data_IF_554854484675
#
_entry.id   IF_554854484675
#
_cell.length_a   1.000
_cell.length_b   1.000
_cell.length_c   1.000
_cell.angle_alpha   90.00
_cell.angle_beta   90.00
_cell.angle_gamma   90.00
#
_symmetry.space_group_name_H-M   'P 1'
#
loop_
_entity.id
_entity.type
_entity.pdbx_description
1 polymer ?
#
# COMPACT_ATOMS: atom_id res chain seq x y z
N UNK A 1 22.33 -10.55 -5.57
CA UNK A 1 21.62 -9.97 -6.67
C UNK A 1 21.91 -9.99 -8.09
N UNK A 2 22.10 -10.37 -8.82
CA UNK A 2 22.22 -10.01 -10.23
C UNK A 2 21.95 -8.46 -10.75
N UNK A 3 23.21 -7.82 -11.73
CA UNK A 3 23.18 -6.77 -11.56
C UNK A 3 22.29 -6.13 -13.27
N UNK A 4 21.37 -7.27 -13.87
CA UNK A 4 20.47 -7.11 -15.22
C UNK A 4 19.30 -7.68 -14.75
N UNK A 5 18.27 -7.56 -15.29
CA UNK A 5 16.89 -7.96 -15.22
C UNK A 5 15.86 -6.97 -14.14
N UNK A 6 14.80 -7.71 -13.58
CA UNK A 6 14.52 -7.06 -13.00
C UNK A 6 13.90 -7.64 -12.04
N UNK A 7 14.44 -7.41 -10.77
CA UNK A 7 14.24 -8.87 -9.53
C UNK A 7 13.38 -8.17 -8.55
N UNK A 8 12.30 -9.18 -7.63
CA UNK A 8 12.04 -8.58 -6.71
C UNK A 8 12.42 -9.58 -5.28
N UNK A 9 13.69 -9.40 -4.74
CA UNK A 9 13.88 -10.32 -3.39
C UNK A 9 13.54 -10.47 -2.56
N UNK A 10 13.61 -11.62 -1.67
CA UNK A 10 12.57 -11.49 -0.58
C UNK A 10 13.21 -12.17 0.60
N UNK A 11 13.38 -11.91 1.94
CA UNK A 11 13.86 -11.83 2.82
C UNK A 11 12.98 -12.76 4.28
N UNK A 12 13.10 -13.93 4.33
CA UNK A 12 12.15 -14.40 4.91
C UNK A 12 12.81 -15.05 6.21
N UNK A 13 12.18 -14.90 7.55
CA UNK A 13 12.68 -15.15 8.68
C UNK A 13 12.06 -16.44 9.19
N UNK A 14 12.53 -17.60 9.09
CA UNK A 14 11.75 -18.58 9.72
C UNK A 14 11.84 -19.51 10.65
N UNK A 15 10.79 -19.72 12.05
CA UNK A 15 11.20 -20.17 12.94
C UNK A 15 11.37 -21.76 13.00
N UNK A 16 12.50 -22.31 13.77
CA UNK A 16 12.50 -24.12 13.45
C UNK A 16 13.18 -24.55 14.54
N UNK A 17 12.64 -25.50 14.80
CA UNK A 17 13.48 -26.50 16.16
C UNK A 17 15.13 -25.94 16.77
N UNK A 18 15.68 -25.44 15.38
CA UNK A 18 16.93 -25.35 15.95
C UNK A 18 17.35 -23.51 16.06
N UNK A 19 16.44 -22.91 15.82
CA UNK A 19 16.68 -21.72 15.79
C UNK A 19 16.11 -20.53 14.73
N UNK A 20 15.76 -19.17 15.05
CA UNK A 20 15.68 -18.60 13.63
C UNK A 20 16.57 -18.85 12.46
N UNK A 21 16.10 -19.36 11.27
CA UNK A 21 16.95 -18.88 10.15
C UNK A 21 16.41 -17.68 8.96
N UNK A 22 17.46 -17.24 8.69
CA UNK A 22 17.05 -16.08 7.51
C UNK A 22 17.28 -16.95 5.98
N UNK A 23 16.20 -17.22 5.31
CA UNK A 23 16.28 -17.41 3.49
C UNK A 23 16.38 -16.36 2.67
N UNK A 24 17.34 -16.35 1.75
CA UNK A 24 16.65 -15.77 0.74
C UNK A 24 16.26 -15.95 -0.22
N UNK A 25 15.18 -15.30 -0.80
CA UNK A 25 14.27 -15.60 -2.13
C UNK A 25 14.84 -15.02 -3.41
N UNK A 26 15.68 -15.71 -4.70
CA UNK A 26 15.59 -14.37 -5.62
C UNK A 26 14.33 -14.78 -6.44
N UNK A 27 13.50 -13.45 -7.21
CA UNK A 27 12.57 -14.00 -7.90
C UNK A 27 12.56 -12.47 -8.79
N UNK A 28 12.19 -13.33 -10.11
CA UNK A 28 11.59 -12.02 -11.28
C UNK A 28 10.53 -10.88 -10.68
N UNK A 29 10.55 -10.15 -10.79
CA UNK A 29 9.87 -8.71 -10.49
C UNK A 29 8.48 -9.07 -11.30
N UNK A 30 7.07 -9.52 -10.86
CA UNK A 30 6.18 -9.24 -11.19
C UNK A 30 5.99 -7.65 -12.37
N UNK A 31 5.25 -7.24 -13.10
CA UNK A 31 5.06 -6.38 -14.07
C UNK A 31 4.44 -5.31 -13.06
N UNK A 32 5.01 -4.08 -13.38
CA UNK A 32 4.88 -3.02 -12.08
C UNK A 32 3.85 -2.18 -12.73
N UNK A 33 2.65 -1.96 -12.38
CA UNK A 33 1.14 -0.96 -12.74
C UNK A 33 1.53 0.59 -12.01
N UNK A 34 0.86 1.42 -12.82
CA UNK A 34 0.69 2.54 -12.30
C UNK A 34 -0.96 3.19 -11.44
N UNK A 35 -1.86 1.96 -11.72
CA UNK A 35 -3.09 2.16 -11.61
C UNK A 35 -3.27 0.83 -10.55
N UNK A 36 -4.61 0.90 -10.02
CA UNK A 36 -5.31 0.06 -9.19
C UNK A 36 -7.20 0.28 -9.41
N UNK A 37 -7.61 -0.95 -9.38
CA UNK A 37 -9.31 -1.07 -8.92
C UNK A 37 -9.00 -1.36 -7.55
N UNK A 38 -10.50 -0.45 -6.48
CA UNK A 38 -10.17 -1.22 -4.88
C UNK A 38 -11.24 -1.89 -4.86
N UNK A 39 -11.20 -2.63 -4.14
CA UNK A 39 -12.70 -2.68 -3.46
C UNK A 39 -12.66 -3.00 -1.85
N UNK A 40 -13.60 -2.99 -1.15
CA UNK A 40 -13.74 -2.87 0.43
C UNK A 40 -13.60 -4.88 0.74
N UNK A 41 -12.88 -5.24 1.37
CA UNK A 41 -13.06 -6.51 1.83
C UNK A 41 -14.20 -6.35 3.09
N UNK A 42 -15.32 -6.81 3.00
CA UNK A 42 -16.36 -6.69 3.64
C UNK A 42 -16.54 -7.86 4.64
N UNK A 43 -15.28 -8.58 4.87
CA UNK A 43 -15.21 -9.62 6.25
C UNK A 43 -14.26 -8.83 7.26
N UNK A 44 -14.42 -9.53 8.70
CA UNK A 44 -13.56 -8.99 9.65
C UNK A 44 -12.29 -9.19 9.16
N UNK A 45 -10.92 -7.98 9.33
CA UNK A 45 -9.62 -8.38 9.06
C UNK A 45 -9.41 -9.54 9.76
N UNK A 46 -8.47 -10.59 8.57
CA UNK A 46 -8.22 -11.38 8.78
C UNK A 46 -6.79 -11.43 9.66
N UNK A 47 -6.08 -10.45 9.77
CA UNK A 47 -4.63 -10.56 10.32
C UNK A 47 -4.73 -11.04 12.12
N UNK A 48 -3.98 -11.54 12.25
CA UNK A 48 -3.25 -11.71 13.54
C UNK A 48 -2.38 -11.46 14.05
N UNK A 49 -1.65 -10.70 13.06
CA UNK A 49 0.30 -9.42 13.70
C UNK A 49 0.07 -8.49 12.64
N UNK A 50 -0.85 -7.72 12.70
CA UNK A 50 -1.08 -6.38 11.41
C UNK A 50 -0.11 -5.54 11.38
N UNK A 51 0.76 -5.28 12.77
CA UNK A 51 2.29 -4.57 12.59
C UNK A 51 3.55 -5.60 11.98
N UNK A 52 3.45 -6.38 11.50
CA UNK A 52 4.24 -7.39 11.07
C UNK A 52 4.13 -8.15 9.81
N UNK A 53 5.42 -8.10 8.80
CA UNK A 53 5.15 -8.44 7.04
C UNK A 53 5.51 -9.35 7.42
N UNK A 54 4.36 -10.39 6.87
CA UNK A 54 4.47 -11.77 6.65
C UNK A 54 3.64 -12.92 7.70
N UNK A 55 3.41 -13.25 8.44
CA UNK A 55 2.54 -14.28 9.62
C UNK A 55 1.14 -13.86 8.15
N UNK A 56 0.59 -12.89 8.09
CA UNK A 56 -0.76 -13.12 7.98
C UNK A 56 -1.06 -12.95 6.18
N UNK A 57 0.70 -13.54 5.11
CA UNK A 57 0.05 -13.06 3.78
C UNK A 57 -0.23 -14.05 3.07
N UNK A 58 -0.66 -15.49 3.78
CA UNK A 58 -1.75 -16.24 3.27
C UNK A 58 -3.42 -15.92 3.27
N UNK A 59 -3.61 -14.93 4.52
CA UNK A 59 -4.70 -14.25 4.04
C UNK A 59 -5.25 -13.12 3.70
N UNK A 60 -4.21 -12.45 3.69
CA UNK A 60 -4.20 -11.24 2.56
C UNK A 60 -4.21 -11.50 1.55
N UNK A 61 -3.55 -13.03 0.87
CA UNK A 61 -3.97 -12.96 -0.74
C UNK A 61 -5.47 -13.85 -0.82
N UNK A 62 -5.92 -14.20 0.37
CA UNK A 62 -7.06 -14.56 0.18
C UNK A 62 -8.14 -13.84 0.13
N UNK A 63 -8.18 -12.63 0.70
CA UNK A 63 -9.10 -11.46 0.63
C UNK A 63 -8.90 -10.63 -0.83
N UNK A 64 -7.16 -10.88 -1.25
CA UNK A 64 -7.23 -9.84 -2.51
C UNK A 64 -7.71 -11.06 -4.00
N UNK A 65 -7.64 -12.02 -3.66
CA UNK A 65 -7.99 -13.18 -4.46
C UNK A 65 -9.93 -12.97 -4.85
N UNK A 66 -10.55 -12.87 -3.57
CA UNK A 66 -11.96 -12.65 -3.52
C UNK A 66 -12.39 -11.06 -4.26
N UNK A 67 -11.29 -10.19 -3.71
CA UNK A 67 -11.97 -9.06 -4.89
C UNK A 67 -11.45 -8.87 -5.84
N UNK A 68 -10.45 -9.08 -6.16
CA UNK A 68 -10.43 -10.11 -8.13
C UNK A 68 -11.51 -10.65 -9.07
N UNK A 69 -12.16 -11.02 -7.97
CA UNK A 69 -13.34 -11.92 -8.63
C UNK A 69 -14.38 -11.11 -9.07
N UNK A 70 -14.52 -9.45 -8.77
CA UNK A 70 -15.64 -8.52 -8.39
C UNK A 70 -14.48 -7.55 -9.57
N UNK A 71 -13.71 -7.53 -9.79
CA UNK A 71 -12.80 -6.77 -10.86
C UNK A 71 -11.54 -5.80 -10.32
N UNK A 72 -11.85 -6.00 -8.86
CA UNK A 72 -10.86 -5.28 -7.67
C UNK A 72 -9.03 -5.72 -8.01
N UNK A 73 -7.76 -4.71 -8.03
CA UNK A 73 -6.77 -5.36 -7.85
C UNK A 73 -6.31 -5.45 -6.52
N UNK A 74 -6.88 -4.75 -5.56
CA UNK A 74 -6.57 -4.50 -4.01
C UNK A 74 -7.64 -4.48 -3.07
N UNK A 75 -7.73 -5.37 -1.87
CA UNK A 75 -8.59 -5.22 -1.07
C UNK A 75 -8.47 -4.38 -0.02
N UNK A 76 -9.47 -3.34 0.53
CA UNK A 76 -9.17 -2.58 1.82
C UNK A 76 -9.95 -3.10 2.90
N UNK A 77 -9.11 -3.37 4.24
CA UNK A 77 -9.45 -3.50 5.27
C UNK A 77 -9.56 -2.40 6.12
N UNK A 78 -10.77 -2.48 6.52
CA UNK A 78 -11.12 -1.38 7.67
C UNK A 78 -11.34 -2.26 9.17
N UNK A 79 -11.10 -1.01 9.62
CA UNK A 79 -11.69 -1.10 11.29
C UNK A 79 -12.70 -1.85 11.50
N UNK A 80 -13.16 -2.21 12.56
CA UNK A 80 -14.44 -2.48 13.45
C UNK A 80 -15.39 -1.85 12.93
N UNK A 81 -15.44 -0.01 13.19
CA UNK A 81 -16.12 0.82 13.05
C UNK A 81 -16.21 1.59 11.41
N UNK A 82 -15.77 1.27 10.68
CA UNK A 82 -15.54 1.48 9.07
C UNK A 82 -14.57 2.29 9.07
N UNK A 83 -13.55 2.78 9.55
CA UNK A 83 -12.21 3.28 9.12
C UNK A 83 -11.71 2.56 8.15
N UNK A 84 -10.87 3.36 7.16
CA UNK A 84 -9.87 2.64 6.08
C UNK A 84 -8.77 2.59 6.90
N UNK A 85 -7.96 1.26 6.80
CA UNK A 85 -6.51 1.49 7.62
C UNK A 85 -5.71 0.65 6.44
N UNK A 86 -5.68 -0.41 5.58
CA UNK A 86 -4.64 -0.36 4.70
C UNK A 86 -5.33 -1.49 3.88
N UNK A 87 -4.35 -1.17 2.27
CA UNK A 87 -4.90 -2.62 1.36
C UNK A 87 -4.12 -3.77 1.74
N UNK A 88 -4.72 -4.82 1.04
CA UNK A 88 -3.96 -5.92 1.58
C UNK A 88 -2.43 -6.72 1.49
N UNK A 89 -1.96 -5.68 0.14
CA UNK A 89 -0.66 -5.95 -0.79
C UNK A 89 0.08 -4.00 -0.41
N UNK A 90 -0.85 -3.03 -0.05
CA UNK A 90 -0.29 -1.66 -0.11
C UNK A 90 -0.82 -1.04 1.13
N UNK A 91 0.03 -0.01 1.69
CA UNK A 91 -0.55 1.31 2.04
C UNK A 91 -1.43 2.09 1.31
N UNK A 92 -2.23 3.13 2.06
CA UNK A 92 -3.22 4.25 1.40
C UNK A 92 -2.81 5.47 2.36
N UNK A 93 -2.72 6.14 1.02
CA UNK A 93 -2.27 7.66 1.09
C UNK A 93 -3.56 8.20 0.25
N UNK A 94 -4.07 9.19 0.78
CA UNK A 94 -4.98 10.32 -0.11
C UNK A 94 -4.42 11.89 -0.18
N UNK A 95 -5.24 12.96 -0.84
CA UNK A 95 -5.14 14.49 -0.85
C UNK A 95 -6.19 14.86 -0.53
N UNK A 96 -6.08 15.73 0.64
CA UNK A 96 -7.42 17.05 0.87
C UNK A 96 -6.55 18.03 -0.02
N UNK A 97 -7.17 18.66 -0.86
CA UNK A 97 -6.17 20.16 -1.87
C UNK A 97 -4.96 19.30 -1.89
N UNK A 98 -3.76 19.89 -1.13
CA UNK A 98 -2.70 20.00 -1.34
C UNK A 98 -1.61 19.52 0.48
N UNK A 99 -3.19 18.75 1.21
CA UNK A 99 -2.32 18.03 2.42
C UNK A 99 -2.22 16.64 2.00
N UNK A 100 -1.45 15.79 2.68
CA UNK A 100 -1.22 14.39 2.12
C UNK A 100 -1.33 13.86 3.49
N UNK A 101 -2.56 12.81 3.34
CA UNK A 101 -3.62 12.59 4.28
C UNK A 101 -3.15 11.04 4.50
N UNK A 102 -3.32 10.38 5.37
CA UNK A 102 -2.98 8.98 5.71
C UNK A 102 -3.69 8.30 7.08
N UNK A 103 -4.30 7.19 7.28
CA UNK A 103 -4.38 6.43 8.31
C UNK A 103 -3.64 7.14 9.62
N UNK A 104 -4.96 6.99 11.07
CA UNK A 104 -3.50 7.47 11.81
C UNK A 104 -2.80 6.32 12.35
N UNK A 105 -2.07 6.77 12.92
CA UNK A 105 -0.86 5.67 13.70
C UNK A 105 -0.91 4.62 14.44
N UNK A 106 -2.02 4.74 15.56
CA UNK A 106 -2.81 4.05 16.05
C UNK A 106 -3.58 2.77 15.42
N UNK A 107 -3.56 2.97 14.08
CA UNK A 107 -4.66 1.82 13.49
C UNK A 107 -3.25 0.78 13.17
N UNK A 108 -3.52 -0.62 13.42
CA UNK A 108 -2.87 -1.49 13.25
C UNK A 108 -2.65 -1.83 11.56
N UNK A 109 -1.62 -1.57 11.85
CA UNK A 109 -1.06 -1.77 9.87
C UNK A 109 0.18 -1.76 9.75
N UNK A 110 0.88 -2.50 8.23
CA UNK A 110 2.23 -2.22 8.19
C UNK A 110 2.95 -1.28 8.15
N UNK A 111 3.56 -0.75 8.96
CA UNK A 111 4.86 0.05 9.12
C UNK A 111 5.28 0.33 7.33
N UNK A 112 4.90 0.40 6.70
CA UNK A 112 5.35 0.79 5.07
C UNK A 112 6.80 1.96 4.60
N UNK A 113 7.54 0.94 4.40
CA UNK A 113 8.64 1.58 3.66
C UNK A 113 8.47 2.84 3.18
N UNK A 114 7.58 2.57 1.56
CA UNK A 114 7.05 3.22 0.62
C UNK A 114 6.27 4.34 1.13
N UNK A 115 5.38 4.26 2.07
CA UNK A 115 4.56 5.08 2.50
C UNK A 115 5.50 6.19 3.72
N UNK A 116 6.15 5.97 4.04
CA UNK A 116 6.97 6.68 5.31
C UNK A 116 8.03 7.55 3.99
N UNK A 117 8.90 6.59 3.20
CA UNK A 117 9.46 7.94 2.64
C UNK A 117 8.56 8.78 1.48
N UNK A 118 7.56 8.53 0.75
CA UNK A 118 6.74 9.56 0.44
C UNK A 118 6.14 10.71 1.48
N UNK A 119 6.10 10.31 2.63
CA UNK A 119 5.33 11.35 4.06
C UNK A 119 6.95 12.15 4.16
N UNK A 120 8.15 11.30 3.46
CA UNK A 120 9.77 12.20 3.87
C UNK A 120 9.91 13.14 3.24
N UNK A 121 9.16 12.81 1.90
CA UNK A 121 9.18 13.58 0.83
C UNK A 121 8.29 14.56 0.79
N UNK A 122 7.41 15.01 1.11
CA UNK A 122 6.51 15.63 1.56
C UNK A 122 6.54 16.70 2.27
N UNK A 123 7.52 15.86 4.15
CA UNK A 123 7.73 16.92 5.07
C UNK A 123 9.11 18.05 4.54
N UNK A 124 10.19 17.10 3.71
CA UNK A 124 11.21 18.20 3.00
C UNK A 124 10.64 18.97 1.77
N UNK A 125 9.68 18.80 0.96
CA UNK A 125 9.35 20.20 0.17
C UNK A 125 8.07 21.08 0.82
N UNK A 126 8.11 20.94 2.15
CA UNK A 126 7.30 21.97 3.29
C UNK A 126 5.65 21.39 2.88
N UNK A 127 5.15 20.50 2.57
CA UNK A 127 4.09 20.18 2.19
C UNK A 127 3.66 19.97 3.90
N UNK A 128 2.30 20.10 3.87
CA UNK A 128 1.06 19.57 4.97
C UNK A 128 1.26 18.41 4.84
N UNK A 129 1.02 17.35 6.24
CA UNK A 129 0.71 16.23 6.41
C UNK A 129 -0.35 16.10 7.56
N UNK A 130 -1.36 15.04 7.37
CA UNK A 130 -2.39 14.94 8.06
C UNK A 130 -2.39 13.12 8.43
N UNK A 131 -2.81 12.69 9.55
CA UNK A 131 -3.83 11.51 10.09
C UNK A 131 -4.97 11.83 10.19
N UNK A 132 -5.75 11.26 9.53
CA UNK A 132 -7.51 11.70 10.00
C UNK A 132 -7.78 9.75 9.65
N UNK A 133 -8.75 9.57 10.65
CA UNK A 133 -9.96 8.22 10.33
C UNK A 133 -11.12 8.65 9.32
N UNK A 134 -10.63 7.71 8.30
CA UNK A 134 -11.64 8.24 7.59
C UNK A 134 -12.46 6.97 7.02
N UNK A 135 -14.00 7.14 6.82
CA UNK A 135 -14.43 5.71 6.03
C UNK A 135 -14.11 6.13 4.28
N UNK A 136 -14.83 4.74 4.04
CA UNK A 136 -14.93 4.89 2.42
C UNK A 136 -15.39 6.20 1.69
N UNK A 137 -16.52 6.17 2.42
CA UNK A 137 -17.63 7.42 1.59
C UNK A 137 -17.16 8.78 1.95
N UNK A 138 -16.39 8.92 2.68
CA UNK A 138 -15.27 10.63 2.99
C UNK A 138 -14.35 10.62 2.42
N UNK A 139 -13.63 9.97 1.51
CA UNK A 139 -12.96 9.21 -0.17
C UNK A 139 -13.55 10.11 -0.96
N UNK A 140 -14.33 10.22 -1.19
CA UNK A 140 -15.39 10.79 -2.18
C UNK A 140 -14.61 11.59 -3.05
N UNK A 141 -14.04 11.78 -4.25
CA UNK A 141 -14.01 12.97 -5.05
C UNK A 141 -12.28 13.41 -4.67
N UNK A 142 -11.60 12.42 -4.00
CA UNK A 142 -10.20 12.72 -3.52
C UNK A 142 -9.45 11.50 -4.31
N UNK A 143 -8.35 12.51 -4.77
CA UNK A 143 -7.33 11.38 -5.56
C UNK A 143 -6.68 10.44 -4.37
N UNK A 144 -6.70 9.12 -4.44
CA UNK A 144 -6.08 8.05 -3.31
C UNK A 144 -5.19 7.50 -4.39
N UNK A 145 -4.18 6.73 -3.78
CA UNK A 145 -3.21 5.90 -4.06
C UNK A 145 -2.64 4.89 -3.00
N UNK A 146 -2.41 3.58 -3.83
CA UNK A 146 -2.21 2.57 -3.10
C UNK A 146 -0.77 2.61 -3.22
N UNK A 147 0.02 2.53 -2.23
CA UNK A 147 1.64 2.63 -1.87
C UNK A 147 2.11 0.51 -1.75
N UNK A 148 3.13 0.69 -2.42
CA UNK A 148 3.97 -0.43 -1.90
C UNK A 148 5.31 -0.77 -2.75
N UNK A 149 6.25 -1.87 -2.00
CA UNK A 149 7.09 -1.84 -2.37
C UNK A 149 7.91 -2.51 -4.25
N UNK A 150 7.08 -3.39 -4.46
CA UNK A 150 6.67 -3.61 -5.78
C UNK A 150 6.51 -2.23 -7.03
N UNK A 151 5.35 -1.67 -6.74
CA UNK A 151 4.94 -1.00 -7.40
C UNK A 151 5.24 0.65 -7.53
N UNK A 152 5.42 0.93 -6.49
CA UNK A 152 5.80 2.36 -6.00
C UNK A 152 4.63 3.18 -5.38
N UNK A 153 4.21 3.98 -6.16
CA UNK A 153 2.98 4.72 -6.24
C UNK A 153 2.05 4.36 -6.88
N UNK A 154 0.87 3.60 -6.82
CA UNK A 154 -0.25 3.55 -7.59
C UNK A 154 -1.83 4.24 -7.71
N UNK A 155 -2.11 4.78 -8.56
CA UNK A 155 -3.37 5.79 -8.62
C UNK A 155 -4.46 4.91 -8.11
N UNK A 156 -5.13 5.01 -7.32
CA UNK A 156 -6.53 4.30 -7.08
C UNK A 156 -7.55 5.00 -8.39
N UNK A 157 -8.11 4.05 -9.39
CA UNK A 157 -9.03 5.19 -10.50
C UNK A 157 -10.04 4.54 -10.68
N UNK A 158 -10.34 3.89 -9.60
CA UNK A 158 -11.84 3.23 -9.18
C UNK A 158 -11.47 2.62 -7.83
N UNK A 159 -13.42 2.13 -7.40
CA UNK A 159 -13.22 1.57 -6.31
C UNK A 159 -14.66 1.17 -5.96
N UNK A 160 -14.80 -0.74 -6.46
CA UNK A 160 -16.15 -1.11 -6.93
C UNK A 160 -17.22 -1.08 -5.79
N UNK A 161 -18.43 -0.34 -6.20
CA UNK A 161 -19.27 -0.29 -4.83
C UNK A 161 -18.85 0.78 -3.73
N UNK A 162 -17.95 1.47 -3.69
CA UNK A 162 -17.15 2.27 -2.96
C UNK A 162 -16.89 3.57 -3.98
N UNK A 163 -16.35 4.73 -3.17
CA UNK A 163 -16.57 6.56 -3.73
C UNK A 163 -16.08 6.49 -5.42
N UNK A 164 -16.74 7.60 -5.26
CA UNK A 164 -15.93 7.98 -6.81
C UNK A 164 -14.70 8.60 -6.67
N UNK A 165 -13.49 8.68 -7.72
CA UNK A 165 -12.08 8.93 -6.76
C UNK A 165 -11.33 10.00 -8.15
N UNK A 166 -10.85 10.76 -7.98
CA UNK A 166 -10.51 11.88 -8.21
C UNK A 166 -9.21 11.67 -8.73
N UNK A 167 -8.06 11.76 -9.45
CA UNK A 167 -6.89 12.75 -10.02
C UNK A 167 -6.64 13.77 -10.61
N UNK A 168 -5.57 14.08 -9.88
CA UNK A 168 -4.96 15.91 -10.39
C UNK A 168 -3.93 15.49 -11.05
N UNK A 169 -4.12 16.25 -12.32
CA UNK A 169 -3.19 16.11 -13.74
C UNK A 169 -1.79 15.90 -13.40
N UNK A 170 -0.74 15.11 -13.31
CA UNK A 170 0.61 15.26 -13.21
C UNK A 170 1.10 14.91 -12.06
N UNK A 171 0.37 14.98 -10.89
CA UNK A 171 0.82 14.92 -9.90
C UNK A 171 0.91 13.43 -9.38
N UNK A 172 0.49 12.57 -10.16
CA UNK A 172 0.86 10.87 -9.44
C UNK A 172 2.67 10.99 -10.03
N UNK A 173 2.69 11.50 -11.50
CA UNK A 173 3.74 11.64 -11.92
C UNK A 173 4.87 12.22 -11.70
N UNK A 174 5.10 12.89 -11.43
CA UNK A 174 5.50 13.58 -10.33
C UNK A 174 6.09 13.26 -8.91
N UNK A 175 5.51 12.36 -8.41
CA UNK A 175 5.89 12.06 -7.15
C UNK A 175 6.31 10.72 -7.33
N UNK A 176 5.94 10.26 -8.45
CA UNK A 176 6.64 8.88 -8.92
C UNK A 176 8.24 9.01 -9.23
N UNK A 177 8.54 10.19 -9.93
CA UNK A 177 9.93 10.54 -10.37
C UNK A 177 10.64 11.20 -9.24
N UNK A 178 10.27 11.63 -8.06
CA UNK A 178 10.53 12.00 -7.06
C UNK A 178 10.99 10.58 -5.81
N UNK A 179 9.84 9.42 -6.06
CA UNK A 179 10.18 8.45 -5.13
C UNK A 179 11.13 7.99 -6.02
N UNK A 180 11.66 7.56 -7.00
CA UNK A 180 12.60 7.19 -7.88
C UNK A 180 13.54 7.77 -8.06
N UNK A 181 13.77 9.11 -7.43
CA UNK A 181 15.08 9.69 -7.39
C UNK A 181 15.84 9.26 -6.16
N UNK A 182 15.29 8.81 -5.18
CA UNK A 182 15.75 8.32 -3.98
C UNK A 182 16.51 6.56 -4.19
N UNK A 183 16.48 5.95 -4.78
CA UNK A 183 16.90 4.76 -5.50
C UNK A 183 18.49 5.28 -6.05
N UNK A 184 19.32 4.12 -5.00
CA UNK A 184 20.90 4.60 -5.50
C UNK A 184 21.15 3.40 -5.62
N UNK A 185 22.39 2.97 -6.78
CA UNK A 185 23.01 1.85 -7.42
C UNK A 185 23.41 0.95 -5.72
N UNK A 186 23.17 -0.59 -6.05
CA UNK A 186 23.49 -1.29 -5.08
C UNK A 186 25.35 -1.51 -5.54
#
# INVERSE_FOLDING_TARGET
>A
IPREGYWFPRVELHSRLGGPRLVFRLRSAPERTRSAVLATWRGRDPRTVPRVKGPDLDSMLRIRTDVQKQGADEAVILTPDGYVVEGAYSSLLWWRGDILCGPPAEFERVDSVTARSVLTLAAALGLDTHEEAVTPAELDGTELWALSALHGIRIATSWVDGPSLAEQPGRLATWRARLDALRRPI
#
